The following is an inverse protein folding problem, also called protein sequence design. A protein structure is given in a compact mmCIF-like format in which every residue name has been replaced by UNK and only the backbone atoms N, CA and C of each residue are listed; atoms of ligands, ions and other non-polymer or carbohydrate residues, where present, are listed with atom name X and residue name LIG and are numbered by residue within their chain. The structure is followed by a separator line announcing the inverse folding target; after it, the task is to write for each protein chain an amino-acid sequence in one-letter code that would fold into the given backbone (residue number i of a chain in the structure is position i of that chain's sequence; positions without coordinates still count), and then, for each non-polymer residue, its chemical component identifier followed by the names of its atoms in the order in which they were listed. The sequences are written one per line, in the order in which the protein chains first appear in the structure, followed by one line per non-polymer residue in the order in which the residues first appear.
data_IF_699616595136
#
_entry.id   IF_699616595136
#
_cell.length_a   1.000
_cell.length_b   1.000
_cell.length_c   1.000
_cell.angle_alpha   90.00
_cell.angle_beta   90.00
_cell.angle_gamma   90.00
#
_symmetry.space_group_name_H-M   'P 1'
#
loop_
_entity.id
_entity.type
_entity.pdbx_description
1 polymer ?
#
# COMPACT_ATOMS: atom_id res chain seq x y z
N UNK A 1 8.57 21.98 10.97
CA UNK A 1 7.39 20.73 10.92
C UNK A 1 6.19 20.77 9.29
N UNK A 2 5.50 21.79 9.73
CA UNK A 2 4.18 21.84 8.51
C UNK A 2 5.05 22.14 7.26
N UNK A 3 5.87 22.69 6.82
CA UNK A 3 6.42 23.55 5.66
C UNK A 3 7.28 22.22 4.79
N UNK A 4 7.92 21.22 5.85
CA UNK A 4 8.08 19.83 5.32
C UNK A 4 7.52 18.91 4.68
N UNK A 5 6.60 18.64 5.23
CA UNK A 5 4.87 17.93 4.98
C UNK A 5 4.23 18.47 3.35
N UNK A 6 4.31 19.80 3.71
CA UNK A 6 3.69 20.57 2.12
C UNK A 6 5.05 20.38 0.84
N UNK A 7 6.09 20.34 1.59
CA UNK A 7 7.31 20.23 0.02
C UNK A 7 7.08 18.43 -0.38
N UNK A 8 6.93 17.87 0.97
CA UNK A 8 6.74 16.33 0.62
C UNK A 8 5.47 16.30 0.17
N UNK A 9 4.49 16.72 0.70
CA UNK A 9 3.06 16.41 -0.61
C UNK A 9 3.28 16.92 -1.72
N UNK A 10 4.17 18.14 -2.00
CA UNK A 10 3.83 18.52 -3.55
C UNK A 10 4.82 17.36 -4.44
N UNK A 11 5.95 17.22 -3.62
CA UNK A 11 6.68 15.60 -4.34
C UNK A 11 5.87 14.76 -4.69
N UNK A 12 5.17 14.21 -3.56
CA UNK A 12 3.96 13.06 -3.25
C UNK A 12 2.58 13.57 -4.82
N UNK A 13 2.27 14.79 -4.44
CA UNK A 13 1.56 15.36 -5.60
C UNK A 13 1.76 15.10 -7.18
N UNK A 14 3.20 15.62 -7.21
CA UNK A 14 4.44 15.65 -8.56
C UNK A 14 4.12 14.18 -9.03
N UNK A 15 4.07 13.25 -7.86
CA UNK A 15 4.46 12.03 -8.78
C UNK A 15 3.08 11.67 -9.13
N UNK A 16 1.48 11.78 -8.33
CA UNK A 16 0.22 11.53 -8.74
C UNK A 16 0.16 12.20 -10.38
N UNK A 17 0.76 13.39 -9.85
CA UNK A 17 0.10 13.77 -11.74
C UNK A 17 1.16 13.37 -12.71
N UNK A 18 2.40 12.86 -12.49
CA UNK A 18 3.20 12.36 -13.30
C UNK A 18 2.77 11.25 -13.97
N UNK A 19 1.92 9.89 -12.73
CA UNK A 19 1.68 8.82 -13.08
C UNK A 19 0.00 9.13 -13.76
N UNK A 20 -1.08 9.83 -12.94
CA UNK A 20 -1.98 10.42 -14.20
C UNK A 20 -2.00 10.87 -15.34
N UNK A 21 -0.87 11.70 -15.69
CA UNK A 21 -0.26 12.41 -16.72
C UNK A 21 -0.13 11.46 -17.83
N UNK A 22 0.90 10.38 -17.73
CA UNK A 22 1.54 8.59 -18.66
C UNK A 22 0.56 8.76 -18.96
N UNK A 23 -0.43 7.77 -18.14
CA UNK A 23 -1.24 6.92 -18.88
C UNK A 23 -2.64 7.90 -19.41
N UNK A 24 -2.89 9.01 -19.40
CA UNK A 24 -3.29 10.25 -20.52
C UNK A 24 -2.59 10.45 -21.64
N UNK A 25 -1.47 10.71 -21.29
CA UNK A 25 -0.62 11.12 -22.20
C UNK A 25 -0.62 10.11 -23.46
N UNK A 26 -0.73 9.00 -22.89
CA UNK A 26 -1.59 7.74 -24.35
C UNK A 26 -2.35 7.91 -24.80
N UNK A 27 -3.60 8.42 -24.04
CA UNK A 27 -5.02 8.36 -24.67
C UNK A 27 -5.10 9.37 -25.58
N UNK A 28 -4.45 10.67 -25.27
CA UNK A 28 -4.44 11.72 -26.81
C UNK A 28 -3.53 10.86 -27.77
N UNK A 29 -2.67 10.02 -27.44
CA UNK A 29 -1.52 9.69 -28.43
C UNK A 29 -2.26 8.62 -28.92
N UNK A 30 -2.89 7.69 -28.77
CA UNK A 30 -4.01 6.79 -29.75
C UNK A 30 -5.12 7.06 -30.37
N UNK A 31 -5.27 8.16 -30.04
CA UNK A 31 -6.11 9.45 -31.12
C UNK A 31 -5.56 9.18 -32.44
N UNK A 32 -4.30 8.97 -32.88
CA UNK A 32 -3.53 9.15 -33.81
C UNK A 32 -3.29 10.95 -34.08
N UNK A 33 -2.74 11.48 -33.08
CA UNK A 33 -2.39 12.55 -33.43
C UNK A 33 -0.88 12.52 -32.43
N UNK A 34 0.05 13.15 -33.65
CA UNK A 34 1.71 13.48 -33.35
C UNK A 34 1.51 14.06 -32.45
N UNK A 35 3.03 13.72 -31.41
CA UNK A 35 2.94 14.59 -30.38
C UNK A 35 3.32 16.16 -30.79
N UNK A 36 2.56 17.26 -30.60
CA UNK A 36 2.88 18.16 -30.83
C UNK A 36 2.63 19.56 -29.89
N UNK A 37 2.46 20.71 -30.22
CA UNK A 37 2.73 21.91 -29.34
C UNK A 37 1.19 21.45 -28.83
N UNK A 38 0.40 21.26 -29.82
CA UNK A 38 -1.11 21.44 -28.97
C UNK A 38 -1.63 19.88 -27.99
N UNK A 39 -0.63 18.88 -28.63
CA UNK A 39 -0.98 18.04 -27.99
C UNK A 39 -0.62 18.26 -26.54
N UNK A 40 0.79 18.61 -25.87
CA UNK A 40 1.50 18.79 -25.05
C UNK A 40 0.72 20.24 -24.26
N UNK A 41 0.18 21.07 -25.08
CA UNK A 41 -0.73 22.07 -24.51
C UNK A 41 -2.13 21.72 -23.81
N UNK A 42 -2.87 21.13 -24.56
CA UNK A 42 -3.96 20.31 -24.04
C UNK A 42 -3.54 19.45 -22.88
N UNK A 43 -2.24 18.90 -22.44
CA UNK A 43 -2.09 18.01 -21.01
C UNK A 43 -2.68 18.54 -19.70
N UNK A 44 -2.96 19.84 -19.64
CA UNK A 44 -3.28 20.63 -18.46
C UNK A 44 -4.91 20.04 -18.70
N UNK A 45 -5.81 20.45 -19.75
CA UNK A 45 -7.52 19.58 -19.27
C UNK A 45 -7.38 18.17 -19.15
N UNK A 46 -6.56 17.63 -18.91
CA UNK A 46 -6.49 16.12 -17.85
C UNK A 46 -5.95 16.33 -16.92
N UNK A 47 -5.06 17.08 -16.30
CA UNK A 47 -4.78 16.85 -14.90
C UNK A 47 -6.39 17.25 -13.83
N UNK A 48 -5.64 16.68 -12.97
CA UNK A 48 -6.89 16.76 -11.82
C UNK A 48 -7.04 18.47 -11.73
N UNK A 49 -7.96 18.59 -11.76
CA UNK A 49 -8.52 20.21 -11.38
C UNK A 49 -7.66 20.62 -10.48
N UNK A 50 -6.89 20.15 -9.20
CA UNK A 50 -5.99 20.94 -8.91
C UNK A 50 -4.89 21.32 -8.64
N UNK A 51 -4.88 21.10 -10.38
CA UNK A 51 -3.15 20.97 -11.01
C UNK A 51 -3.45 21.51 -12.87
N UNK A 52 -2.27 22.44 -13.01
CA UNK A 52 -2.67 22.93 -14.39
C UNK A 52 -1.14 22.38 -14.30
N UNK A 53 -0.44 22.23 -16.15
CA UNK A 53 0.61 22.15 -16.89
C UNK A 53 0.72 23.71 -17.78
N UNK A 54 1.66 24.11 -17.55
CA UNK A 54 1.77 25.39 -18.57
C UNK A 54 2.88 24.59 -19.90
N UNK A 55 3.28 24.89 -20.82
CA UNK A 55 3.82 24.56 -21.91
C UNK A 55 4.57 25.80 -22.43
N UNK A 56 5.59 26.47 -22.23
CA UNK A 56 6.28 27.63 -21.89
C UNK A 56 7.09 27.91 -23.19
N UNK A 57 8.01 27.04 -23.62
CA UNK A 57 9.07 26.70 -24.74
C UNK A 57 8.48 25.39 -25.44
N UNK A 58 8.68 25.48 -27.15
CA UNK A 58 8.31 24.44 -27.98
C UNK A 58 9.82 24.36 -29.03
N UNK A 59 9.93 23.38 -29.02
CA UNK A 59 11.07 23.04 -30.55
C UNK A 59 11.11 22.12 -31.33
N UNK A 60 10.57 21.79 -32.26
CA UNK A 60 10.14 20.77 -33.24
C UNK A 60 11.09 20.60 -33.65
N UNK A 61 11.53 19.06 -34.13
CA UNK A 61 12.03 18.34 -34.87
C UNK A 61 11.81 16.98 -35.32
N UNK A 62 11.44 16.18 -35.97
CA UNK A 62 11.37 14.86 -37.07
C UNK A 62 11.63 13.87 -35.69
N UNK A 63 13.02 14.36 -35.26
CA UNK A 63 13.29 12.98 -34.82
C UNK A 63 13.63 13.20 -33.19
N UNK A 64 13.70 14.65 -32.32
CA UNK A 64 13.74 15.22 -31.17
C UNK A 64 12.98 16.32 -31.00
N UNK A 65 12.42 16.49 -30.15
CA UNK A 65 11.60 17.69 -29.58
C UNK A 65 11.80 17.91 -28.41
N UNK A 66 11.94 19.25 -28.08
CA UNK A 66 12.66 19.82 -27.23
C UNK A 66 11.10 20.95 -26.61
N UNK A 67 10.65 20.16 -25.22
CA UNK A 67 9.96 21.61 -24.66
C UNK A 67 9.95 22.04 -23.22
N UNK A 68 9.62 23.12 -22.89
CA UNK A 68 9.75 23.40 -21.16
C UNK A 68 8.28 23.93 -20.66
N UNK A 69 7.86 22.43 -19.35
CA UNK A 69 6.48 22.43 -18.79
C UNK A 69 7.00 23.09 -17.52
N UNK A 70 5.79 23.52 -17.17
CA UNK A 70 5.48 23.96 -15.74
C UNK A 70 4.18 23.54 -15.38
N UNK A 71 4.25 23.04 -13.67
CA UNK A 71 3.39 22.63 -13.04
C UNK A 71 3.05 23.64 -12.06
N UNK A 72 1.34 23.52 -11.84
CA UNK A 72 1.10 24.51 -10.94
C UNK A 72 -0.60 24.09 -10.08
N UNK A 73 -0.63 24.29 -8.80
CA UNK A 73 -1.36 24.17 -7.95
C UNK A 73 -2.25 24.96 -8.17
N UNK A 74 -3.48 24.48 -7.79
CA UNK A 74 -4.57 25.45 -7.61
C UNK A 74 -4.33 26.17 -6.30
N UNK A 75 -4.51 28.00 -6.73
CA UNK A 75 -4.12 29.26 -6.18
C UNK A 75 -2.64 29.62 -6.86
N UNK A 76 -1.62 29.05 -8.02
CA UNK A 76 -1.07 29.37 -8.63
C UNK A 76 -0.01 29.11 -7.89
N UNK A 77 0.26 28.35 -7.17
CA UNK A 77 1.77 27.22 -6.48
C UNK A 77 2.60 26.65 -7.44
N UNK A 78 3.61 26.98 -7.89
CA UNK A 78 4.34 26.54 -8.97
C UNK A 78 5.06 25.50 -8.36
N UNK A 79 4.60 24.03 -8.87
CA UNK A 79 5.28 22.83 -8.20
C UNK A 79 6.76 22.48 -9.19
N UNK A 80 6.69 23.40 -10.21
CA UNK A 80 8.18 22.76 -10.76
C UNK A 80 8.32 22.84 -11.97
N UNK A 81 9.21 23.35 -12.71
CA UNK A 81 9.13 23.59 -14.23
C UNK A 81 10.42 22.47 -14.89
N UNK A 82 10.29 22.16 -15.74
CA UNK A 82 10.67 20.70 -16.33
C UNK A 82 11.53 20.91 -17.97
N UNK A 83 12.67 21.00 -17.86
CA UNK A 83 13.07 20.57 -18.97
C UNK A 83 13.11 18.91 -20.04
N UNK A 84 11.51 19.00 -21.22
CA UNK A 84 11.15 18.22 -21.52
C UNK A 84 12.01 17.48 -22.78
N UNK A 85 12.19 16.46 -22.90
CA UNK A 85 12.85 16.02 -24.41
C UNK A 85 11.96 14.63 -24.84
N UNK A 86 11.14 14.73 -26.40
CA UNK A 86 10.65 13.67 -26.60
C UNK A 86 11.54 12.83 -27.99
N UNK A 87 11.72 11.58 -28.06
CA UNK A 87 12.14 11.07 -29.04
C UNK A 87 11.25 10.26 -29.69
N UNK A 88 10.44 10.73 -30.56
CA UNK A 88 9.07 10.00 -31.60
C UNK A 88 9.71 8.96 -32.10
N UNK A 89 9.10 7.71 -31.69
CA UNK A 89 9.40 6.37 -32.40
C UNK A 89 8.36 5.43 -32.40
N UNK A 90 8.53 3.88 -32.91
CA UNK A 90 7.85 2.80 -32.36
C UNK A 90 7.52 2.97 -31.09
N UNK A 91 8.68 3.01 -30.36
CA UNK A 91 8.40 2.96 -28.77
C UNK A 91 9.18 4.92 -28.87
N UNK A 92 7.91 5.70 -28.47
CA UNK A 92 7.93 7.32 -28.11
C UNK A 92 8.69 7.30 -26.42
N UNK A 93 10.13 7.80 -26.30
CA UNK A 93 10.70 8.27 -25.02
C UNK A 93 10.47 9.98 -24.65
N UNK A 94 10.05 10.11 -23.50
CA UNK A 94 10.31 11.01 -23.37
C UNK A 94 11.06 11.04 -21.88
N UNK A 95 11.63 12.68 -21.65
CA UNK A 95 12.66 13.08 -20.68
C UNK A 95 12.19 14.32 -19.97
N UNK A 96 11.80 13.95 -18.77
CA UNK A 96 11.80 15.49 -18.08
C UNK A 96 12.65 15.46 -17.17
N UNK A 97 13.89 16.59 -16.84
CA UNK A 97 14.84 17.23 -16.03
C UNK A 97 14.07 18.07 -15.38
N UNK A 98 14.68 18.56 -14.05
CA UNK A 98 13.88 20.13 -13.50
C UNK A 98 14.93 20.78 -14.00
N UNK A 99 14.24 21.69 -14.38
CA UNK A 99 14.94 23.18 -14.86
C UNK A 99 15.41 23.71 -13.84
N UNK A 100 16.00 24.81 -14.46
CA UNK A 100 16.90 26.04 -13.17
C UNK A 100 15.75 26.71 -13.12
N UNK A 101 14.81 26.47 -11.82
CA UNK A 101 13.60 27.11 -11.41
C UNK A 101 14.35 28.08 -10.40
N UNK A 102 14.47 29.37 -10.64
CA UNK A 102 15.48 29.75 -9.07
C UNK A 102 14.17 30.62 -7.91
N UNK A 103 12.98 29.95 -8.52
CA UNK A 103 11.96 30.32 -7.28
C UNK A 103 11.67 29.36 -6.35
N UNK A 104 11.60 28.10 -6.95
CA UNK A 104 11.98 26.36 -6.49
C UNK A 104 13.21 26.42 -6.16
N UNK A 105 14.06 26.80 -6.39
CA UNK A 105 15.49 26.61 -5.43
C UNK A 105 15.84 27.34 -4.77
N UNK A 106 14.73 28.49 -4.81
CA UNK A 106 14.91 29.08 -3.43
C UNK A 106 14.22 28.54 -2.60
N UNK A 107 12.77 27.71 -3.18
CA UNK A 107 12.57 27.51 -1.82
C UNK A 107 12.72 26.00 -1.33
N UNK A 108 13.41 25.56 -2.04
CA UNK A 108 14.12 24.21 -1.28
C UNK A 108 14.97 24.78 -0.19
N UNK A 109 15.97 25.85 -0.92
CA UNK A 109 17.26 26.50 0.02
C UNK A 109 16.74 26.83 1.33
N UNK A 110 15.53 27.91 1.30
CA UNK A 110 15.13 28.17 2.52
C UNK A 110 14.41 26.88 3.17
N UNK A 111 13.76 25.53 2.51
CA UNK A 111 13.41 24.55 3.56
C UNK A 111 14.50 23.37 3.85
N UNK A 112 15.87 24.43 3.60
CA UNK A 112 17.04 23.71 3.95
C UNK A 112 17.81 22.12 2.88
N UNK A 113 16.91 22.11 2.36
CA UNK A 113 16.72 21.39 0.96
C UNK A 113 18.30 21.39 0.51
N UNK A 114 19.28 20.47 0.16
CA UNK A 114 20.88 20.25 -0.49
C UNK A 114 21.10 19.03 -1.37
N UNK A 115 20.95 19.76 -2.66
CA UNK A 115 21.41 19.02 -3.53
C UNK A 115 20.35 17.73 -4.08
N UNK A 116 19.14 18.62 -4.52
CA UNK A 116 17.59 17.59 -4.37
C UNK A 116 17.59 17.92 -6.12
N UNK A 117 17.70 16.16 -6.82
CA UNK A 117 17.86 16.40 -8.64
C UNK A 117 16.70 15.08 -8.60
N UNK A 118 15.96 16.06 -9.63
CA UNK A 118 14.94 14.61 -9.99
C UNK A 118 14.57 14.60 -11.46
N UNK A 119 14.51 13.49 -12.08
CA UNK A 119 14.00 13.20 -13.17
C UNK A 119 12.41 12.42 -13.91
N UNK A 120 11.91 12.37 -14.43
CA UNK A 120 11.02 11.50 -14.52
C UNK A 120 11.08 11.28 -16.26
N UNK A 121 11.16 9.95 -16.54
CA UNK A 121 11.18 9.07 -17.78
C UNK A 121 9.71 8.75 -17.93
N UNK A 122 9.69 8.46 -19.12
CA UNK A 122 7.93 8.44 -19.87
C UNK A 122 8.68 7.84 -20.83
N UNK A 123 8.09 6.45 -21.12
CA UNK A 123 8.45 5.13 -22.61
C UNK A 123 7.02 4.98 -22.33
N UNK A 124 6.31 5.22 -24.11
CA UNK A 124 5.43 3.95 -24.43
C UNK A 124 5.39 3.36 -25.65
N UNK A 125 4.61 2.54 -26.50
CA UNK A 125 5.14 1.54 -27.68
C UNK A 125 3.57 2.16 -28.29
N UNK A 126 3.72 2.84 -29.31
CA UNK A 126 2.58 3.20 -29.94
C UNK A 126 2.03 1.70 -30.90
N UNK A 127 3.27 0.74 -30.84
CA UNK A 127 2.40 -0.63 -32.12
C UNK A 127 1.33 -1.16 -30.80
N UNK A 128 1.51 -1.11 -29.41
CA UNK A 128 0.61 -1.98 -28.50
C UNK A 128 -0.89 -1.14 -28.96
N UNK A 129 -0.89 0.24 -28.74
CA UNK A 129 -1.99 1.03 -29.11
C UNK A 129 -3.07 0.78 -30.30
N UNK A 130 -2.68 -0.03 -31.27
CA UNK A 130 -2.78 0.05 -32.56
C UNK A 130 -3.11 -1.72 -32.47
N UNK A 131 -2.77 -2.58 -31.61
CA UNK A 131 -3.18 -3.43 -31.55
C UNK A 131 -3.97 -4.42 -30.28
N UNK A 132 -3.85 -3.62 -29.03
CA UNK A 132 -4.71 -3.75 -27.93
C UNK A 132 -6.06 -3.24 -28.15
N UNK A 133 -6.70 -4.12 -28.45
CA UNK A 133 -8.14 -3.88 -28.16
C UNK A 133 -8.75 -3.01 -27.04
N UNK A 134 -9.96 -2.78 -27.29
CA UNK A 134 -10.63 -2.24 -25.53
C UNK A 134 -10.03 -2.61 -24.24
N UNK A 135 -10.05 -3.57 -23.98
CA UNK A 135 -9.72 -4.53 -22.88
C UNK A 135 -8.40 -4.05 -22.14
N UNK A 136 -7.26 -3.78 -22.97
CA UNK A 136 -6.34 -3.68 -22.19
C UNK A 136 -5.56 -2.18 -21.84
N UNK A 137 -5.32 -2.09 -21.09
CA UNK A 137 -4.37 -0.34 -20.58
C UNK A 137 -3.04 -0.48 -21.55
N UNK A 138 -2.79 0.73 -22.64
CA UNK A 138 -1.60 0.80 -23.40
C UNK A 138 -0.40 0.68 -23.00
N UNK A 139 0.86 0.29 -23.32
CA UNK A 139 1.92 -0.69 -22.87
C UNK A 139 2.38 0.89 -22.53
N UNK A 140 2.99 1.22 -21.25
CA UNK A 140 3.28 2.77 -21.15
C UNK A 140 4.12 2.40 -20.04
N UNK A 141 5.35 3.24 -19.26
CA UNK A 141 5.77 3.04 -18.31
C UNK A 141 6.99 4.77 -18.12
N UNK A 142 6.48 4.56 -16.71
CA UNK A 142 6.47 6.29 -16.27
C UNK A 142 7.71 5.52 -14.45
N UNK A 143 8.88 6.37 -15.30
CA UNK A 143 9.90 6.26 -13.80
C UNK A 143 10.42 7.71 -13.61
N UNK A 144 10.19 7.63 -12.03
CA UNK A 144 10.43 8.50 -11.44
C UNK A 144 11.53 8.45 -10.83
N UNK A 145 12.93 9.01 -10.60
CA UNK A 145 13.87 9.21 -10.03
C UNK A 145 14.57 10.79 -9.32
N UNK A 146 14.56 10.37 -8.03
CA UNK A 146 15.24 11.30 -7.09
C UNK A 146 16.26 10.43 -6.75
N UNK A 147 17.87 11.67 -6.81
CA UNK A 147 19.02 11.32 -6.59
C UNK A 147 19.29 11.55 -4.96
N UNK A 148 20.25 10.85 -4.17
CA UNK A 148 20.26 11.29 -2.49
C UNK A 148 20.47 13.08 -2.04
N UNK A 149 19.79 13.08 -1.46
CA UNK A 149 19.84 14.41 -0.88
C UNK A 149 19.75 14.76 0.48
N UNK A 150 19.72 16.31 0.98
CA UNK A 150 20.27 16.37 2.26
C UNK A 150 18.67 17.47 3.05
N UNK A 151 18.36 17.23 3.75
CA UNK A 151 17.48 18.33 4.61
C UNK A 151 18.43 18.98 5.76
N UNK A 152 18.59 20.46 6.04
CA UNK A 152 19.44 20.91 7.44
C UNK A 152 18.09 21.76 8.04
N UNK A 153 17.19 21.79 7.48
CA UNK A 153 16.50 23.14 8.27
C UNK A 153 15.87 21.99 9.70
N UNK A 154 15.92 22.62 10.74
CA UNK A 154 15.40 21.79 11.95
C UNK A 154 16.12 20.64 12.86
N UNK A 155 17.52 20.58 11.82
CA UNK A 155 18.16 19.24 12.33
C UNK A 155 19.01 18.83 10.82
N UNK A 156 19.88 17.24 11.00
CA UNK A 156 20.06 17.11 9.56
C UNK A 156 19.40 15.47 9.20
N UNK A 157 18.43 15.83 8.05
CA UNK A 157 18.34 14.53 7.69
C UNK A 157 18.65 14.32 5.93
N UNK A 158 19.03 12.87 6.06
CA UNK A 158 19.80 12.50 4.94
C UNK A 158 18.93 11.45 3.95
N UNK A 159 18.13 11.90 2.85
CA UNK A 159 17.37 10.46 1.89
C UNK A 159 18.16 9.79 1.19
N UNK A 160 18.22 8.93 0.95
CA UNK A 160 19.01 8.06 -0.22
C UNK A 160 18.13 7.95 -1.66
N UNK A 161 18.13 7.49 -2.53
CA UNK A 161 17.66 7.85 -3.78
C UNK A 161 16.16 7.07 -3.93
N UNK A 162 15.26 7.33 -4.34
CA UNK A 162 14.23 7.21 -4.32
C UNK A 162 13.61 6.78 -5.86
N UNK A 163 13.20 5.85 -6.08
CA UNK A 163 12.59 5.37 -7.37
C UNK A 163 11.24 5.02 -7.11
N UNK A 164 9.94 5.57 -8.11
CA UNK A 164 8.78 5.35 -8.45
C UNK A 164 8.62 4.39 -9.69
N UNK A 165 8.00 3.57 -10.04
CA UNK A 165 7.57 3.11 -11.73
C UNK A 165 6.21 2.53 -11.75
N UNK A 166 5.52 3.02 -12.61
CA UNK A 166 4.46 2.52 -12.89
C UNK A 166 4.38 2.16 -14.17
N UNK A 167 4.34 0.82 -14.49
CA UNK A 167 3.85 0.20 -15.85
C UNK A 167 2.37 -0.38 -16.50
N UNK A 168 2.08 -0.36 -17.26
CA UNK A 168 1.23 -0.47 -17.86
C UNK A 168 0.77 -1.50 -19.18
N UNK A 169 -0.30 -2.23 -19.57
CA UNK A 169 -0.25 -3.12 -20.28
C UNK A 169 -1.34 -4.18 -20.08
N UNK A 170 -1.11 -5.71 -20.01
CA UNK A 170 -1.95 -6.14 -19.60
C UNK A 170 -2.14 -6.33 -18.29
N UNK A 171 -1.57 -6.06 -17.59
CA UNK A 171 -0.94 -5.62 -16.23
C UNK A 171 -0.86 -3.83 -15.61
N UNK A 172 -1.62 -3.73 -14.59
CA UNK A 172 -1.06 -2.04 -13.60
C UNK A 172 0.07 -2.79 -12.96
N UNK A 173 1.31 -2.09 -13.02
CA UNK A 173 2.53 -2.57 -11.99
C UNK A 173 2.55 -1.43 -11.95
N UNK A 174 3.03 -0.97 -10.06
CA UNK A 174 3.30 -0.13 -9.53
C UNK A 174 4.55 -0.44 -8.44
N UNK A 175 5.69 0.06 -8.11
CA UNK A 175 6.78 -0.07 -7.94
C UNK A 175 7.19 1.01 -7.42
N UNK A 176 7.52 0.78 -6.11
CA UNK A 176 8.29 2.14 -5.25
C UNK A 176 9.78 1.68 -4.19
N UNK A 177 10.84 2.23 -4.10
CA UNK A 177 11.94 1.62 -3.73
C UNK A 177 12.96 2.97 -3.04
N UNK A 178 13.21 2.46 -1.89
CA UNK A 178 14.42 3.82 -1.50
C UNK A 178 15.44 2.68 -1.05
N UNK A 179 16.69 3.00 -1.01
CA UNK A 179 17.21 2.17 0.80
C UNK A 179 17.46 2.46 1.59
N UNK A 180 16.73 3.65 1.83
CA UNK A 180 16.39 4.17 3.08
C UNK A 180 16.74 6.03 3.42
N UNK A 181 16.53 6.20 4.72
CA UNK A 181 16.52 7.40 5.23
C UNK A 181 17.28 7.73 6.76
N UNK A 182 17.44 9.11 6.83
CA UNK A 182 17.92 8.73 7.94
C UNK A 182 17.85 10.54 8.68
N UNK A 183 17.08 11.00 9.87
CA UNK A 183 16.87 12.31 10.20
C UNK A 183 17.34 12.53 11.68
N UNK A 184 18.06 13.42 11.97
CA UNK A 184 18.13 13.92 13.47
C UNK A 184 17.74 15.28 13.84
N UNK A 185 16.49 14.79 13.85
CA UNK A 185 15.57 16.59 14.53
C UNK A 185 16.87 17.04 15.72
N UNK A 186 16.30 18.38 15.70
CA UNK A 186 17.16 19.44 17.46
C UNK A 186 16.39 18.57 17.82
N UNK A 187 17.19 18.12 18.84
CA UNK A 187 16.52 17.87 20.40
C UNK A 187 15.27 16.40 20.31
N UNK A 188 15.20 15.87 19.14
CA UNK A 188 14.55 14.90 19.24
C UNK A 188 15.24 13.75 18.96
N UNK A 189 14.57 12.20 19.08
CA UNK A 189 15.15 10.84 18.66
C UNK A 189 15.69 11.06 17.27
N UNK A 190 16.28 10.18 16.92
CA UNK A 190 16.78 9.81 15.16
C UNK A 190 15.66 8.74 14.52
N UNK A 191 15.52 8.97 13.60
CA UNK A 191 14.64 8.79 12.59
C UNK A 191 15.03 7.84 11.86
N UNK A 192 15.32 6.63 11.56
CA UNK A 192 15.80 6.17 10.42
C UNK A 192 14.92 4.99 9.87
N UNK A 193 14.87 4.82 8.48
CA UNK A 193 13.78 3.96 7.84
C UNK A 193 15.28 3.57 6.54
N UNK A 194 15.38 1.64 7.02
CA UNK A 194 15.94 1.44 5.93
C UNK A 194 15.03 0.87 4.39
N UNK A 195 16.03 0.14 4.29
CA UNK A 195 15.47 -0.64 2.16
C UNK A 195 13.91 -0.21 2.59
N UNK A 196 13.20 0.16 1.59
CA UNK A 196 11.98 0.56 1.78
C UNK A 196 11.74 -0.43 0.14
N UNK A 197 10.96 -1.05 0.02
CA UNK A 197 10.06 -1.69 -1.34
C UNK A 197 8.51 -1.68 -1.36
N UNK A 198 7.86 -1.35 -2.43
CA UNK A 198 6.34 -1.59 -2.37
C UNK A 198 6.36 -2.15 -4.06
N UNK A 199 5.78 -3.29 -4.00
CA UNK A 199 5.00 -3.41 -5.18
C UNK A 199 3.40 -3.79 -5.26
N UNK A 200 2.65 -3.04 -6.89
CA UNK A 200 1.24 -3.65 -6.29
C UNK A 200 1.46 -3.88 -8.06
N UNK A 201 0.35 -5.06 -8.17
CA UNK A 201 0.43 -5.53 -9.37
C UNK A 201 -1.13 -5.88 -9.40
N UNK A 202 -1.65 -5.66 -11.08
CA UNK A 202 -3.49 -5.73 -10.75
C UNK A 202 -3.74 -5.78 -12.65
N UNK A 203 -4.61 -6.85 -12.46
CA UNK A 203 -5.10 -7.04 -13.88
C UNK A 203 -5.58 -5.50 -14.68
N UNK A 204 -4.99 -5.49 -15.57
CA UNK A 204 -5.85 -3.61 -16.12
C UNK A 204 -6.87 -4.00 -16.81
N UNK A 205 -7.50 -4.61 -17.16
CA UNK A 205 -8.42 -5.11 -18.07
C UNK A 205 -9.61 -4.34 -17.18
N UNK A 206 -10.06 -4.84 -15.93
CA UNK A 206 -11.14 -3.89 -15.24
C UNK A 206 -11.23 -2.40 -15.44
N UNK A 207 -9.64 -1.85 -14.58
CA UNK A 207 -9.18 -0.57 -14.74
C UNK A 207 -9.49 0.53 -16.33
N UNK A 208 -9.29 -0.73 -17.34
CA UNK A 208 -9.31 0.17 -18.13
C UNK A 208 -11.04 0.44 -18.76
N UNK A 209 -11.68 -0.41 -18.20
CA UNK A 209 -13.21 -1.02 -18.01
C UNK A 209 -13.91 0.45 -17.75
N UNK A 210 -13.15 0.99 -16.09
CA UNK A 210 -13.46 1.64 -15.44
C UNK A 210 -13.28 3.23 -15.91
N UNK A 211 -12.26 3.42 -16.71
CA UNK A 211 -11.89 4.66 -17.08
C UNK A 211 -12.46 4.46 -18.48
N UNK A 212 -13.41 3.99 -19.07
CA UNK A 212 -14.50 4.29 -20.24
C UNK A 212 -15.76 3.86 -19.45
N UNK A 213 -15.72 4.30 -18.50
CA UNK A 213 -17.16 4.57 -17.42
C UNK A 213 -18.00 3.12 -17.60
N UNK A 214 -17.41 2.38 -17.96
CA UNK A 214 -17.94 0.97 -17.72
C UNK A 214 -18.18 -0.26 -16.08
N UNK A 215 -18.95 -0.80 -15.93
CA UNK A 215 -18.76 -1.63 -14.77
C UNK A 215 -17.28 -2.52 -14.73
N UNK A 216 -16.95 -2.14 -13.80
CA UNK A 216 -15.08 -2.91 -14.02
C UNK A 216 -14.99 -4.04 -13.55
N UNK A 217 -15.98 -4.37 -12.42
CA UNK A 217 -15.59 -5.84 -11.94
C UNK A 217 -14.41 -5.68 -10.69
N UNK A 218 -13.86 -7.13 -10.16
CA UNK A 218 -12.63 -6.86 -9.75
C UNK A 218 -11.75 -7.80 -10.12
N UNK A 219 -10.46 -7.24 -9.91
CA UNK A 219 -8.94 -7.58 -10.34
C UNK A 219 -8.34 -8.33 -9.76
N UNK A 220 -7.56 -9.65 -10.42
CA UNK A 220 -6.79 -9.99 -9.99
C UNK A 220 -5.78 -9.15 -9.38
N UNK A 221 -5.22 -9.33 -8.25
CA UNK A 221 -4.44 -7.88 -7.55
C UNK A 221 -3.31 -8.69 -6.29
N UNK A 222 -1.98 -7.91 -6.60
CA UNK A 222 -0.88 -7.98 -5.48
C UNK A 222 -0.44 -7.49 -5.27
N UNK A 223 -0.24 -6.89 -3.92
CA UNK A 223 0.55 -6.13 -2.94
C UNK A 223 1.55 -6.61 -2.03
N UNK A 224 2.58 -6.68 -2.55
CA UNK A 224 3.98 -6.42 -1.14
C UNK A 224 4.59 -4.97 -0.63
N UNK A 225 5.13 -5.10 0.60
CA UNK A 225 5.52 -4.11 1.36
C UNK A 225 6.96 -4.77 2.04
N UNK A 226 8.00 -4.24 1.93
CA UNK A 226 9.06 -4.83 2.68
C UNK A 226 9.77 -3.62 3.24
N UNK A 227 10.06 -3.94 4.45
CA UNK A 227 11.07 -2.84 5.38
C UNK A 227 11.93 -3.29 5.99
N UNK A 228 13.44 -2.80 5.56
CA UNK A 228 14.20 -3.69 6.25
C UNK A 228 14.22 -3.37 8.01
N UNK A 229 14.76 -2.16 8.29
CA UNK A 229 14.27 -1.27 9.20
C UNK A 229 14.09 -0.17 9.76
N UNK A 230 12.93 0.34 10.94
CA UNK A 230 12.98 1.68 11.49
C UNK A 230 13.14 1.61 12.55
N UNK A 231 13.77 2.83 12.99
CA UNK A 231 13.99 3.49 14.23
C UNK A 231 13.47 4.85 14.40
N UNK A 232 12.01 4.59 15.46
CA UNK A 232 12.14 6.63 15.81
C UNK A 232 11.53 6.50 17.68
N UNK A 233 11.10 8.13 17.51
CA UNK A 233 10.45 7.85 18.81
C UNK A 233 9.66 7.01 19.40
N UNK A 234 8.95 6.73 18.60
CA UNK A 234 7.37 5.72 19.00
C UNK A 234 7.79 4.16 18.56
N UNK A 235 8.32 3.76 17.80
CA UNK A 235 8.51 2.20 17.53
C UNK A 235 10.01 2.09 16.98
N UNK A 236 10.24 0.61 16.78
CA UNK A 236 11.18 0.26 16.16
C UNK A 236 10.98 -0.65 15.78
N UNK A 237 11.79 -1.52 14.85
CA UNK A 237 11.22 -2.66 14.01
C UNK A 237 12.88 -3.57 13.29
N UNK A 238 13.33 -4.30 13.22
CA UNK A 238 14.47 -4.84 12.64
C UNK A 238 14.37 -5.77 11.32
N UNK A 239 12.69 -5.75 10.89
CA UNK A 239 11.85 -6.08 9.40
C UNK A 239 10.79 -6.38 9.65
N UNK A 240 10.19 -5.56 8.80
CA UNK A 240 8.58 -5.67 7.72
C UNK A 240 8.22 -5.99 6.86
N UNK A 241 8.07 -7.43 6.91
CA UNK A 241 6.54 -8.02 5.38
C UNK A 241 5.70 -7.98 5.47
N UNK A 242 5.22 -7.40 4.35
CA UNK A 242 3.43 -7.39 4.42
C UNK A 242 3.00 -7.63 2.81
N UNK A 243 2.08 -8.68 2.78
CA UNK A 243 1.94 -9.48 1.27
C UNK A 243 0.30 -9.63 1.04
N UNK A 244 -0.30 -9.29 0.69
CA UNK A 244 -1.52 -9.27 0.14
C UNK A 244 -2.37 -9.64 -1.35
N UNK A 245 -2.94 -10.96 -1.58
CA UNK A 245 -2.99 -11.35 -2.71
C UNK A 245 -4.35 -11.48 -2.59
N UNK A 246 -5.38 -11.00 -4.19
CA UNK A 246 -6.86 -11.73 -4.45
C UNK A 246 -6.78 -11.70 -5.81
N UNK A 247 -7.40 -13.28 -5.43
CA UNK A 247 -7.45 -13.83 -6.65
C UNK A 247 -9.35 -14.31 -7.20
N UNK A 248 -8.91 -15.01 -8.41
CA UNK A 248 -10.68 -16.00 -8.22
C UNK A 248 -10.26 -17.12 -7.73
N UNK A 249 -11.30 -17.71 -7.53
CA UNK A 249 -11.66 -19.06 -6.72
C UNK A 249 -11.71 -19.77 -7.86
N UNK A 250 -10.80 -21.00 -8.25
CA UNK A 250 -11.08 -22.09 -9.61
C UNK A 250 -12.49 -22.63 -9.63
N UNK A 251 -13.08 -22.72 -10.36
CA UNK A 251 -14.46 -23.20 -10.68
C UNK A 251 -15.36 -22.39 -10.20
N UNK A 252 -15.33 -21.67 -9.16
CA UNK A 252 -16.27 -20.48 -9.07
C UNK A 252 -16.78 -19.07 -9.38
N UNK A 253 -17.52 -18.48 -8.69
CA UNK A 253 -17.86 -16.75 -9.21
C UNK A 253 -17.43 -15.86 -7.80
N UNK A 254 -16.51 -16.37 -6.84
CA UNK A 254 -15.94 -16.07 -5.36
C UNK A 254 -14.57 -15.72 -6.00
N UNK A 255 -13.96 -14.65 -5.01
CA UNK A 255 -12.21 -14.69 -4.68
C UNK A 255 -11.86 -14.74 -3.48
N UNK A 256 -10.71 -14.73 -3.32
CA UNK A 256 -10.05 -15.54 -2.36
C UNK A 256 -9.28 -14.32 -2.32
N UNK A 257 -8.89 -13.71 -0.53
CA UNK A 257 -7.96 -12.77 0.06
C UNK A 257 -7.08 -13.61 0.75
N UNK A 258 -5.89 -13.48 0.16
CA UNK A 258 -4.87 -13.81 1.50
C UNK A 258 -3.76 -12.70 1.34
N UNK A 259 -3.63 -12.32 3.10
CA UNK A 259 -2.74 -11.71 3.42
C UNK A 259 -1.96 -12.21 4.57
N UNK A 260 -0.26 -11.88 4.73
CA UNK A 260 0.52 -12.67 5.66
C UNK A 260 1.65 -11.28 6.01
N UNK A 261 1.66 -11.38 6.93
CA UNK A 261 2.70 -10.34 7.77
C UNK A 261 3.87 -10.98 8.56
N UNK A 262 4.78 -9.94 8.84
CA UNK A 262 5.99 -10.61 9.74
C UNK A 262 6.94 -9.51 10.10
N UNK A 263 6.91 -8.88 11.25
CA UNK A 263 7.23 -8.08 11.97
C UNK A 263 8.28 -8.70 13.02
N UNK A 264 9.51 -8.53 12.59
CA UNK A 264 10.81 -8.47 13.38
C UNK A 264 11.32 -7.45 14.48
N UNK A 265 11.47 -8.11 15.41
CA UNK A 265 11.43 -7.78 16.98
C UNK A 265 11.27 -5.80 17.39
N UNK A 266 9.69 -6.46 16.94
CA UNK A 266 9.06 -4.58 17.36
C UNK A 266 9.34 -4.60 18.89
N UNK A 267 9.39 -3.21 18.60
CA UNK A 267 9.35 -2.66 19.65
C UNK A 267 8.65 -0.86 19.97
N UNK A 268 8.37 -0.33 21.33
CA UNK A 268 7.42 0.51 20.74
C UNK A 268 7.45 0.59 22.96
N UNK A 269 6.96 2.33 23.33
CA UNK A 269 6.75 2.15 24.71
C UNK A 269 5.26 1.84 24.72
N UNK A 270 4.07 2.15 23.89
CA UNK A 270 2.62 1.77 24.22
C UNK A 270 3.00 0.04 24.49
N UNK A 271 3.91 -1.17 23.52
CA UNK A 271 4.03 -2.14 23.98
C UNK A 271 4.76 -2.77 25.37
N UNK A 272 5.63 -1.64 25.67
CA UNK A 272 6.32 -2.23 26.96
C UNK A 272 5.63 -1.84 28.14
N UNK A 273 4.19 -0.69 27.75
CA UNK A 273 3.79 -0.66 28.97
C UNK A 273 2.75 -1.54 29.17
N UNK A 274 1.71 -2.22 28.31
CA UNK A 274 1.01 -3.24 27.75
C UNK A 274 1.88 -4.68 28.16
N UNK A 275 2.77 -4.75 27.85
CA UNK A 275 3.63 -6.45 27.92
C UNK A 275 4.64 -5.86 28.52
N UNK A 276 5.06 -5.20 29.65
CA UNK A 276 6.02 -4.56 29.98
C UNK A 276 6.61 -5.63 31.20
N UNK A 277 6.06 -7.04 31.58
CA UNK A 277 6.45 -8.33 31.87
C UNK A 277 6.72 -9.03 31.38
N UNK A 278 6.26 -9.33 30.47
CA UNK A 278 6.35 -10.71 29.45
C UNK A 278 7.75 -10.78 28.49
N UNK A 279 8.88 -9.68 28.63
CA UNK A 279 9.60 -10.02 27.68
C UNK A 279 10.15 -9.24 26.39
N UNK A 280 10.94 -9.63 26.35
CA UNK A 280 11.55 -8.77 24.49
C UNK A 280 10.50 -9.64 23.57
N UNK A 281 9.71 -8.89 22.63
CA UNK A 281 9.07 -9.66 21.24
C UNK A 281 10.03 -9.50 20.47
N UNK A 282 10.64 -11.24 19.44
CA UNK A 282 11.25 -11.37 18.52
C UNK A 282 10.65 -11.23 17.09
N UNK A 283 9.76 -12.15 17.37
CA UNK A 283 8.34 -11.75 15.62
C UNK A 283 7.29 -11.93 16.17
N UNK A 284 6.80 -11.17 15.35
CA UNK A 284 4.84 -11.50 15.17
C UNK A 284 4.57 -11.30 13.89
N UNK A 285 4.02 -12.79 13.43
CA UNK A 285 3.73 -12.83 12.45
C UNK A 285 2.55 -13.78 12.16
N UNK A 286 1.71 -13.84 10.64
CA UNK A 286 0.85 -14.33 10.64
C UNK A 286 0.02 -14.53 9.15
N UNK A 287 -0.79 -15.41 8.66
CA UNK A 287 -1.69 -15.11 7.24
C UNK A 287 -2.94 -15.18 7.68
N UNK A 288 -3.70 -14.76 7.23
CA UNK A 288 -5.19 -14.62 7.23
C UNK A 288 -5.79 -15.03 5.38
N UNK A 289 -6.44 -15.97 5.19
CA UNK A 289 -7.41 -15.96 3.67
C UNK A 289 -8.56 -16.29 4.08
N UNK A 290 -9.32 -14.83 3.30
CA UNK A 290 -10.48 -15.02 3.38
C UNK A 290 -11.06 -15.64 1.81
N UNK A 291 -12.13 -16.46 1.98
CA UNK A 291 -12.60 -17.05 0.56
C UNK A 291 -14.12 -16.96 0.40
N UNK A 292 -14.59 -17.35 -0.69
CA UNK A 292 -15.74 -17.00 -0.94
C UNK A 292 -16.73 -15.56 -0.60
N UNK A 293 -15.74 -14.68 -1.64
CA UNK A 293 -16.22 -12.90 -1.58
C UNK A 293 -16.95 -12.83 -2.68
N UNK A 294 -17.94 -12.43 -2.54
CA UNK A 294 -18.79 -11.53 -4.24
C UNK A 294 -17.98 -10.38 -4.32
N UNK A 295 -18.41 -10.56 -5.58
CA UNK A 295 -18.07 -8.76 -6.05
C UNK A 295 -19.09 -7.59 -4.87
N UNK A 296 -20.54 -7.99 -4.84
CA UNK A 296 -21.14 -7.44 -4.34
C UNK A 296 -20.67 -6.95 -2.94
N UNK A 297 -19.99 -8.22 -2.07
CA UNK A 297 -20.06 -7.86 -0.56
C UNK A 297 -18.55 -6.90 -0.97
N UNK A 298 -17.21 -7.16 -1.79
CA UNK A 298 -16.11 -6.02 -2.25
C UNK A 298 -17.04 -4.66 -1.98
N UNK A 299 -17.59 -4.42 -3.37
CA UNK A 299 -18.24 -2.81 -3.34
C UNK A 299 -18.40 -2.54 -1.95
N UNK A 300 -19.35 -3.81 -0.85
CA UNK A 300 -19.50 -3.05 0.34
C UNK A 300 -18.52 -2.27 0.92
N UNK A 301 -17.50 -3.29 1.25
CA UNK A 301 -16.58 -3.34 1.81
C UNK A 301 -15.70 -1.44 1.04
N UNK A 302 -15.54 -1.79 0.12
CA UNK A 302 -14.92 -0.37 -0.36
C UNK A 302 -15.87 0.52 -0.18
N UNK A 303 -16.90 0.75 -0.52
CA UNK A 303 -18.22 1.96 0.23
C UNK A 303 -17.89 2.14 1.65
N UNK A 304 -17.58 1.41 2.41
CA UNK A 304 -17.27 1.87 3.93
C UNK A 304 -16.13 2.28 4.17
N UNK A 305 -15.30 1.71 3.76
CA UNK A 305 -13.69 2.41 3.58
C UNK A 305 -13.80 3.69 3.25
N UNK A 306 -13.97 4.14 2.03
CA UNK A 306 -14.17 5.60 1.74
C UNK A 306 -15.28 6.24 2.44
N UNK A 307 -16.43 5.90 3.29
CA UNK A 307 -16.66 6.47 4.12
C UNK A 307 -16.45 7.16 5.65
N UNK A 308 -17.10 7.72 6.44
CA UNK A 308 -16.28 7.98 7.48
C UNK A 308 -16.33 7.22 8.19
N UNK A 309 -14.43 7.92 8.95
CA UNK A 309 -13.77 6.71 9.46
C UNK A 309 -14.62 6.39 10.75
N UNK A 310 -14.89 7.00 11.27
CA UNK A 310 -15.60 6.37 12.68
C UNK A 310 -16.24 5.34 12.82
N UNK A 311 -17.22 4.87 11.48
CA UNK A 311 -18.13 3.88 11.54
C UNK A 311 -17.59 2.56 10.92
N UNK A 312 -15.87 2.54 10.62
CA UNK A 312 -15.28 1.44 9.72
C UNK A 312 -15.40 0.57 10.54
N UNK A 313 -15.47 0.44 11.63
CA UNK A 313 -14.81 -0.77 12.75
C UNK A 313 -16.06 -1.66 12.64
N UNK A 314 -16.88 -0.97 13.21
CA UNK A 314 -18.48 -1.91 13.23
C UNK A 314 -18.95 -2.17 12.13
N UNK A 315 -19.21 -0.94 10.94
CA UNK A 315 -19.83 -1.36 9.28
C UNK A 315 -19.19 -2.58 8.93
N UNK A 316 -17.63 -2.55 9.38
CA UNK A 316 -16.96 -3.86 8.40
C UNK A 316 -17.19 -4.89 8.84
N UNK A 317 -17.34 -5.44 10.32
CA UNK A 317 -17.02 -6.18 11.36
C UNK A 317 -18.67 -7.46 10.71
N UNK A 318 -19.95 -6.02 10.90
CA UNK A 318 -21.14 -6.02 10.47
C UNK A 318 -21.43 -6.67 9.03
N UNK A 319 -20.91 -6.33 8.32
CA UNK A 319 -20.26 -6.61 7.10
C UNK A 319 -19.91 -7.91 6.77
N UNK A 320 -18.51 -8.07 7.32
CA UNK A 320 -18.03 -9.68 7.37
C UNK A 320 -18.84 -10.57 7.86
N UNK A 321 -19.71 -10.07 8.84
CA UNK A 321 -20.43 -11.44 9.50
C UNK A 321 -21.56 -11.72 9.25
N UNK A 322 -22.38 -10.77 8.43
CA UNK A 322 -23.34 -11.09 6.97
C UNK A 322 -22.86 -12.15 6.33
N UNK A 323 -21.42 -11.63 5.65
CA UNK A 323 -20.83 -12.70 3.96
C UNK A 323 -20.92 -13.85 5.06
N UNK A 324 -20.16 -13.92 5.93
CA UNK A 324 -19.77 -15.72 6.76
C UNK A 324 -21.39 -16.12 6.61
N UNK A 325 -22.10 -15.23 7.05
CA UNK A 325 -23.42 -15.94 7.55
C UNK A 325 -24.87 -16.76 5.96
N UNK A 326 -24.73 -15.44 5.32
CA UNK A 326 -25.17 -15.34 4.09
C UNK A 326 -24.58 -16.05 2.90
N UNK A 327 -23.50 -15.31 2.70
CA UNK A 327 -23.02 -15.60 1.51
C UNK A 327 -22.08 -16.54 1.55
N UNK A 328 -21.54 -17.50 2.49
CA UNK A 328 -20.67 -18.79 2.69
C UNK A 328 -18.94 -18.43 2.51
N UNK A 329 -19.17 -16.87 3.71
CA UNK A 329 -17.59 -16.63 3.19
C UNK A 329 -16.82 -17.23 5.11
N UNK A 330 -15.51 -17.62 4.10
CA UNK A 330 -14.90 -17.80 5.40
C UNK A 330 -13.43 -17.29 5.41
N UNK A 331 -13.70 -17.16 7.01
CA UNK A 331 -12.04 -16.88 7.36
C UNK A 331 -11.08 -17.55 7.86
N UNK A 332 -9.88 -18.02 7.52
CA UNK A 332 -8.75 -18.51 7.90
C UNK A 332 -7.71 -17.98 8.59
N UNK A 333 -7.37 -18.34 10.00
CA UNK A 333 -6.24 -18.07 10.44
C UNK A 333 -4.90 -18.91 10.13
N UNK A 334 -3.82 -19.28 9.80
CA UNK A 334 -2.77 -19.42 9.51
C UNK A 334 -1.39 -19.02 10.15
N UNK A 335 -1.19 -19.82 11.22
CA UNK A 335 -1.23 -19.27 12.54
C UNK A 335 -0.72 -17.73 12.37
N UNK A 336 -1.85 -17.21 13.21
CA UNK A 336 -0.95 -15.61 13.53
C UNK A 336 -0.14 -16.60 15.16
N UNK A 337 1.33 -15.71 15.20
CA UNK A 337 1.80 -15.94 16.07
C UNK A 337 2.70 -14.84 16.90
N UNK A 338 3.57 -14.82 17.84
CA UNK A 338 4.11 -14.48 18.83
C UNK A 338 5.57 -14.82 19.39
N UNK A 339 6.45 -14.52 19.09
CA UNK A 339 7.84 -15.13 19.78
C UNK A 339 8.39 -14.27 20.51
N UNK A 340 8.67 -14.82 21.86
CA UNK A 340 9.03 -13.42 22.55
C UNK A 340 10.23 -14.74 23.45
N UNK A 341 11.40 -13.89 23.68
CA UNK A 341 12.83 -14.72 24.28
C UNK A 341 12.79 -15.79 23.48
N UNK A 342 12.52 -16.46 22.31
CA UNK A 342 12.63 -17.76 22.11
C UNK A 342 11.48 -18.62 22.23
N UNK A 343 10.91 -18.26 23.18
CA UNK A 343 9.25 -18.75 23.32
C UNK A 343 7.97 -18.85 22.50
N UNK A 344 6.98 -19.29 21.86
CA UNK A 344 5.88 -19.34 20.57
C UNK A 344 5.06 -19.34 21.53
N UNK A 345 3.58 -18.43 20.65
CA UNK A 345 2.86 -18.78 20.84
C UNK A 345 1.66 -18.58 19.58
N UNK A 346 0.98 -19.10 19.39
CA UNK A 346 0.06 -19.21 17.96
C UNK A 346 -1.25 -19.26 18.18
N UNK A 347 -1.84 -18.92 17.10
CA UNK A 347 -3.60 -19.21 16.90
C UNK A 347 -3.93 -19.17 15.55
N UNK A 348 -4.58 -20.26 15.44
CA UNK A 348 -5.16 -20.77 14.21
C UNK A 348 -6.01 -21.23 14.41
N UNK A 349 -7.13 -20.92 13.03
CA UNK A 349 -8.78 -21.62 12.81
C UNK A 349 -9.07 -20.80 11.67
N UNK A 350 -10.89 -21.68 11.93
CA UNK A 350 -11.29 -21.03 11.19
C UNK A 350 -12.73 -19.96 11.50
N UNK A 351 -13.06 -18.88 11.05
CA UNK A 351 -14.96 -17.98 11.11
C UNK A 351 -15.38 -18.54 9.86
N UNK A 352 -16.43 -19.59 9.93
CA UNK A 352 -17.34 -19.78 9.21
C UNK A 352 -19.12 -20.21 9.35
N UNK A 353 -19.70 -20.26 8.68
CA UNK A 353 -21.76 -20.38 8.94
C UNK A 353 -21.29 -21.79 9.20
N UNK A 354 -22.07 -22.56 10.33
CA UNK A 354 -22.18 -23.84 10.88
C UNK A 354 -24.00 -23.29 10.71
N UNK A 355 -24.64 -24.42 10.25
CA UNK A 355 -26.44 -24.82 10.60
C UNK A 355 -26.57 -25.65 11.95
N UNK A 356 -26.90 -25.03 12.81
CA UNK A 356 -27.22 -24.88 13.96
C UNK A 356 -28.70 -25.18 14.37
N UNK A 357 -29.23 -25.64 15.24
CA UNK A 357 -30.25 -26.02 15.71
C UNK A 357 -31.95 -24.88 15.23
N UNK A 358 -31.08 -23.76 15.39
CA UNK A 358 -31.61 -22.32 15.20
C UNK A 358 -31.16 -21.83 13.99
N UNK A 359 -31.02 -22.42 13.07
CA UNK A 359 -30.27 -22.01 11.52
C UNK A 359 -28.96 -21.81 11.39
N UNK A 360 -28.87 -21.21 10.30
CA UNK A 360 -27.01 -20.98 9.81
C UNK A 360 -26.59 -20.04 10.65
N UNK A 361 -25.68 -20.33 11.38
CA UNK A 361 -24.92 -18.75 11.97
C UNK A 361 -23.54 -18.63 11.60
N UNK A 362 -22.51 -17.39 12.25
CA UNK A 362 -21.54 -17.99 11.84
C UNK A 362 -20.66 -18.52 13.58
N UNK A 363 -19.27 -19.22 13.10
CA UNK A 363 -19.25 -19.85 14.39
C UNK A 363 -17.76 -19.74 13.87
N UNK A 364 -17.01 -19.63 15.01
CA UNK A 364 -15.13 -19.46 15.19
C UNK A 364 -14.90 -20.66 15.89
N UNK A 365 -13.82 -21.28 15.12
CA UNK A 365 -13.51 -22.81 16.15
C UNK A 365 -11.80 -22.29 16.03
N UNK A 366 -10.79 -22.06 16.97
CA UNK A 366 -9.49 -21.93 17.17
C UNK A 366 -8.66 -22.67 17.82
N UNK A 367 -7.69 -23.30 17.32
CA UNK A 367 -6.88 -23.60 18.41
C UNK A 367 -5.85 -23.19 18.79
N UNK A 368 -5.50 -22.71 20.04
CA UNK A 368 -4.07 -21.81 20.67
C UNK A 368 -3.54 -22.57 21.20
N UNK A 369 -2.08 -22.67 20.84
CA UNK A 369 -0.76 -22.83 21.83
C UNK A 369 0.11 -21.91 22.04
N UNK A 370 0.89 -22.06 23.16
CA UNK A 370 1.59 -21.36 23.27
C UNK A 370 2.64 -22.19 24.61
N UNK A 371 3.72 -21.53 24.33
CA UNK A 371 4.91 -22.31 25.38
C UNK A 371 4.47 -21.02 26.84
N UNK A 372 4.52 -21.75 27.66
CA UNK A 372 4.18 -21.78 29.47
C UNK A 372 4.94 -20.52 29.89
N UNK A 373 5.87 -20.18 29.42
CA UNK A 373 7.12 -19.23 29.80
C UNK A 373 6.22 -17.77 29.51
N UNK A 374 5.54 -17.84 28.23
CA UNK A 374 5.21 -16.70 27.49
C UNK A 374 4.31 -16.09 28.37
N UNK A 375 3.13 -16.64 28.85
CA UNK A 375 2.52 -16.51 30.05
C UNK A 375 2.41 -16.36 31.43
N UNK A 376 1.93 -15.26 32.14
CA UNK A 376 2.02 -14.72 33.42
C UNK A 376 2.04 -16.63 34.45
N UNK A 377 2.47 -16.48 35.15
CA UNK A 377 1.62 -18.07 35.42
C UNK A 377 0.92 -17.93 36.35
N UNK A 378 0.52 -16.40 37.05
CA UNK A 378 -0.95 -17.14 37.52
C UNK A 378 -1.77 -16.89 37.10
N UNK A 379 -1.88 -16.49 35.72
CA UNK A 379 -3.23 -16.70 34.23
C UNK A 379 -2.92 -17.99 34.37
N UNK A 380 -2.06 -18.62 33.94
CA UNK A 380 -1.57 -20.03 33.75
C UNK A 380 -2.50 -20.99 34.34
N UNK A 381 -1.99 -20.77 35.46
CA UNK A 381 -2.13 -21.63 36.98
C UNK A 381 -4.13 -21.28 37.01
N UNK A 382 -4.62 -20.44 37.10
CA UNK A 382 -6.13 -19.98 36.84
C UNK A 382 -6.64 -20.85 35.56
N UNK A 383 -6.42 -20.46 34.52
CA UNK A 383 -6.61 -20.96 33.26
C UNK A 383 -6.88 -22.59 33.47
N UNK A 384 -5.57 -23.39 33.90
CA UNK A 384 -5.48 -24.37 34.18
C UNK A 384 -7.08 -24.98 35.64
N UNK A 385 -6.42 -24.59 36.55
CA UNK A 385 -7.25 -24.83 37.67
C UNK A 385 -9.21 -25.02 37.23
N UNK A 386 -9.59 -24.11 35.91
CA UNK A 386 -10.76 -23.83 35.31
C UNK A 386 -10.98 -24.31 34.12
N UNK A 387 -9.76 -25.23 34.04
CA UNK A 387 -10.01 -26.29 32.82
C UNK A 387 -10.01 -25.16 31.14
N UNK A 388 -9.98 -24.14 31.39
CA UNK A 388 -9.70 -23.33 30.05
C UNK A 388 -8.74 -23.57 29.17
N UNK A 389 -7.85 -23.86 29.48
CA UNK A 389 -6.42 -24.80 28.96
C UNK A 389 -6.29 -26.03 29.81
N UNK A 390 -5.10 -26.64 28.69
CA UNK A 390 -4.65 -27.82 28.56
C UNK A 390 -3.42 -27.86 29.17
N UNK A 391 -2.71 -28.82 29.74
CA UNK A 391 -0.77 -28.74 29.74
C UNK A 391 -0.60 -30.11 28.87
N UNK A 392 0.33 -29.88 28.50
CA UNK A 392 1.15 -30.95 27.75
C UNK A 392 2.37 -30.83 27.70
N UNK A 393 3.17 -31.16 28.51
CA UNK A 393 4.70 -31.39 28.50
C UNK A 393 4.98 -29.32 29.16
N UNK A 394 5.89 -29.10 27.96
CA UNK A 394 6.22 -27.31 28.44
C UNK A 394 5.19 -26.26 27.80
N UNK A 395 3.90 -26.95 27.26
CA UNK A 395 2.95 -26.29 26.06
C UNK A 395 1.49 -25.83 27.07
N UNK A 396 0.90 -25.02 26.64
CA UNK A 396 -0.53 -24.70 26.86
C UNK A 396 -1.47 -24.70 25.67
N UNK A 397 -2.66 -25.46 25.81
CA UNK A 397 -3.51 -25.49 24.71
C UNK A 397 -4.60 -25.14 24.88
N UNK A 398 -5.31 -24.89 23.86
CA UNK A 398 -6.91 -24.68 24.49
C UNK A 398 -7.51 -24.34 22.89
N UNK A 399 -8.92 -25.27 22.95
CA UNK A 399 -9.51 -25.52 21.58
C UNK A 399 -10.58 -24.11 22.16
N UNK A 400 -10.31 -23.20 21.35
CA UNK A 400 -11.95 -22.22 21.60
C UNK A 400 -13.27 -22.02 20.65
N UNK A 401 -14.34 -22.06 20.96
CA UNK A 401 -15.48 -21.85 19.88
C UNK A 401 -16.13 -20.84 20.28
N UNK A 402 -16.12 -20.15 19.32
CA UNK A 402 -17.02 -18.48 19.45
C UNK A 402 -18.33 -18.59 18.46
N UNK A 403 -19.21 -18.30 18.79
CA UNK A 403 -20.97 -18.23 18.56
C UNK A 403 -21.28 -16.99 18.62
N UNK A 404 -22.54 -16.06 18.26
CA UNK A 404 -22.45 -14.92 18.47
C UNK A 404 -23.77 -14.80 20.01
N UNK A 405 -23.58 -16.21 20.79
CA UNK A 405 -24.21 -16.53 21.76
C UNK A 405 -23.72 -16.88 22.88
N UNK A 406 -22.52 -17.74 22.62
CA UNK A 406 -21.48 -17.99 24.14
C UNK A 406 -20.11 -18.23 23.28
N UNK A 407 -19.48 -17.82 24.19
CA UNK A 407 -18.09 -18.57 23.95
C UNK A 407 -17.43 -19.77 24.65
N UNK A 408 -16.81 -20.53 24.07
CA UNK A 408 -16.47 -21.20 25.43
C UNK A 408 -14.88 -22.04 24.87
N UNK A 409 -14.20 -22.47 26.22
CA UNK A 409 -12.44 -22.80 26.19
C UNK A 409 -12.75 -24.42 26.49
N UNK A 410 -11.92 -25.27 25.64
CA UNK A 410 -12.25 -26.86 25.78
C UNK A 410 -13.53 -27.17 26.43
N UNK A 411 -14.46 -26.42 25.62
CA UNK A 411 -15.84 -27.13 25.95
C UNK A 411 -16.54 -26.26 27.26
N UNK A 412 -15.97 -25.86 28.11
CA UNK A 412 -15.95 -24.65 28.92
C UNK A 412 -16.76 -23.44 29.24
N UNK A 413 -17.90 -22.98 29.40
CA UNK A 413 -18.33 -21.84 29.05
C UNK A 413 -17.53 -20.42 29.84
N UNK A 414 -16.51 -19.56 28.60
CA UNK A 414 -16.06 -18.04 28.99
C UNK A 414 -17.38 -16.85 29.12
N UNK A 415 -18.31 -17.33 28.27
CA UNK A 415 -19.66 -16.02 28.88
C UNK A 415 -20.65 -16.78 28.35
#
# INVERSE_FOLDING_TARGET
MENTTKILAGATCALAVAAVGGCWFYGIYSAGKAFDETAISNFSSVLPAELAARVTKYEGGFFKKTFQVTFEAVGGIQLGTFNGRAYPGLTTKVELTRAADTNFEQGLLRAGVQNFDDRIEVSYTAWDALTSGSQALPSARLTYKIKPFTVVAGGQCSFEAFEFDIETGKTLEVRAQTPGLSCRPVGQPELKLGKFEFSFVSDAAPIAKALNGENSGLSETSLTMKIDSMVSAAARFDGFDFKLDLKPEEGKKTWAESMSFSLKKPASPALYLELGQIGAVDDVSGSVRVTGITEELCEQFAQILLGPSYLHDDLLTLTLMRGIQNDGVVVEFDPLSVSIEGNRATLSGALRSESTGQGTQPVGRFQFESDESILPPELVADALMQGYVKQEKSKIKSEIVLTPEYGTANGLQLY
#
